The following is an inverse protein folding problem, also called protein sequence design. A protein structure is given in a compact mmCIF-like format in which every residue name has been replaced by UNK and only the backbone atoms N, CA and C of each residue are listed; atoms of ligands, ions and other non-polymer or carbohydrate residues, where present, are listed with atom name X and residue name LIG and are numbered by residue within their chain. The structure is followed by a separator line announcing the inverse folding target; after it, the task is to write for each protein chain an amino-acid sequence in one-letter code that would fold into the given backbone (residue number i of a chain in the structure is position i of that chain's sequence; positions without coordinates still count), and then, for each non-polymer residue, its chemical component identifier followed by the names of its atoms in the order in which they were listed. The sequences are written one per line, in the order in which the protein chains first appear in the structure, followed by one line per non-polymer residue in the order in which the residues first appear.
data_IF_710887339114
#
_entry.id   IF_710887339114
#
_cell.length_a   1.000
_cell.length_b   1.000
_cell.length_c   1.000
_cell.angle_alpha   90.00
_cell.angle_beta   90.00
_cell.angle_gamma   90.00
#
_symmetry.space_group_name_H-M   'P 1'
#
loop_
_entity.id
_entity.type
_entity.pdbx_description
1 polymer ?
#
# COMPACT_ATOMS: atom_id res chain seq x y z
N UNK A 1 6.75 -5.97 8.09
CA UNK A 1 5.67 -5.06 8.28
C UNK A 1 6.59 -4.13 9.48
N UNK A 2 6.31 -2.58 9.11
CA UNK A 2 6.89 -1.66 9.75
C UNK A 2 6.40 -2.01 11.35
N UNK A 3 7.03 -1.50 12.78
CA UNK A 3 6.77 -1.74 13.95
C UNK A 3 5.61 -0.56 14.10
N UNK A 4 5.43 0.38 13.41
CA UNK A 4 4.12 1.34 13.81
C UNK A 4 3.27 0.92 12.94
N UNK A 5 2.55 0.08 12.13
CA UNK A 5 1.78 -0.50 11.77
C UNK A 5 1.15 -1.79 12.39
N UNK A 6 2.19 -2.26 12.95
CA UNK A 6 2.26 -3.80 13.47
C UNK A 6 1.76 -3.38 14.96
N UNK A 7 1.78 -2.06 15.71
CA UNK A 7 1.33 -1.14 16.69
C UNK A 7 -0.14 -0.86 16.44
N UNK A 8 -0.17 -0.66 15.56
CA UNK A 8 -1.72 -0.06 15.30
C UNK A 8 -2.87 -1.09 14.98
N UNK A 9 -1.82 -2.14 14.04
CA UNK A 9 -3.32 -3.36 14.23
C UNK A 9 -3.90 -4.28 15.33
N UNK A 10 -2.15 -4.43 16.09
CA UNK A 10 -2.82 -4.95 17.92
C UNK A 10 -3.94 -4.30 18.50
N UNK A 11 -3.32 -2.85 18.43
CA UNK A 11 -4.69 -1.81 19.31
C UNK A 11 -5.89 -1.70 18.80
N UNK A 12 -6.16 -2.22 17.40
CA UNK A 12 -7.18 -2.57 16.38
C UNK A 12 -8.02 -4.22 16.76
N UNK A 13 -6.85 -4.55 16.86
CA UNK A 13 -7.45 -6.19 17.58
C UNK A 13 -8.16 -6.06 18.71
N UNK A 14 -7.44 -5.35 19.87
CA UNK A 14 -7.57 -4.98 21.51
C UNK A 14 -9.26 -4.45 21.26
N UNK A 15 -9.22 -3.61 20.06
CA UNK A 15 -10.67 -2.95 20.36
C UNK A 15 -11.67 -3.69 19.89
N UNK A 16 -11.77 -4.42 18.75
CA UNK A 16 -12.37 -5.88 18.61
C UNK A 16 -13.04 -6.88 19.71
N UNK A 17 -11.79 -7.25 20.44
CA UNK A 17 -12.33 -7.77 21.41
C UNK A 17 -12.80 -7.43 22.60
N UNK A 18 -12.93 -6.30 22.94
CA UNK A 18 -13.80 -4.85 23.84
C UNK A 18 -15.11 -5.02 22.91
N UNK A 19 -14.70 -5.18 21.55
CA UNK A 19 -16.19 -4.90 20.86
C UNK A 19 -17.74 -5.95 21.56
N UNK A 20 -16.52 -7.42 20.95
CA UNK A 20 -17.14 -8.33 21.18
C UNK A 20 -17.48 -9.12 23.04
N UNK A 21 -16.98 -8.72 23.37
CA UNK A 21 -17.71 -8.63 25.18
C UNK A 21 -18.31 -7.54 25.21
N UNK A 22 -18.84 -6.44 24.84
CA UNK A 22 -19.13 -5.98 24.62
C UNK A 22 -21.15 -6.16 24.29
N UNK A 23 -20.44 -6.93 22.95
CA UNK A 23 -22.26 -7.21 21.89
C UNK A 23 -22.48 -8.80 21.98
N UNK A 24 -21.61 -9.08 22.06
CA UNK A 24 -21.50 -10.90 23.49
C UNK A 24 -22.99 -11.35 21.86
N UNK A 25 -23.82 -12.03 22.38
CA UNK A 25 -24.57 -12.52 21.12
C UNK A 25 -24.92 -11.62 19.89
N UNK A 26 -25.29 -10.04 20.16
CA UNK A 26 -25.12 -9.68 18.58
C UNK A 26 -24.04 -9.38 17.70
N UNK A 27 -22.63 -10.08 18.13
CA UNK A 27 -21.33 -9.93 17.78
C UNK A 27 -21.24 -10.96 16.66
N UNK A 28 -21.34 -10.66 15.48
CA UNK A 28 -20.99 -11.83 14.43
C UNK A 28 -19.47 -12.57 14.86
N UNK A 29 -19.18 -14.07 14.46
CA UNK A 29 -18.52 -15.11 14.73
C UNK A 29 -18.19 -15.61 13.11
N UNK A 30 -18.90 -14.40 12.40
CA UNK A 30 -18.72 -15.00 10.75
C UNK A 30 -16.90 -14.52 10.42
N UNK A 31 -16.75 -13.76 10.82
CA UNK A 31 -15.44 -12.92 10.30
C UNK A 31 -14.50 -12.28 11.73
N UNK A 32 -14.28 -13.31 12.87
CA UNK A 32 -13.36 -13.28 14.10
C UNK A 32 -11.76 -13.06 13.72
N UNK A 33 -11.31 -13.41 12.23
CA UNK A 33 -10.22 -12.98 11.97
C UNK A 33 -10.14 -11.76 10.93
N UNK A 34 -11.23 -10.88 10.76
CA UNK A 34 -10.84 -10.52 9.54
C UNK A 34 -10.15 -8.96 10.04
N UNK A 35 -9.62 -8.24 9.34
CA UNK A 35 -8.91 -7.17 10.06
C UNK A 35 -10.58 -5.76 9.94
N UNK A 36 -10.76 -5.81 8.85
CA UNK A 36 -11.68 -4.93 8.12
C UNK A 36 -13.22 -5.86 9.05
N UNK A 37 -13.73 -5.32 9.87
CA UNK A 37 -14.80 -5.97 10.41
C UNK A 37 -15.76 -4.22 11.20
N UNK A 38 -16.92 -4.04 10.93
CA UNK A 38 -17.77 -2.93 11.92
C UNK A 38 -17.38 -3.06 13.45
N UNK A 39 -18.10 -2.48 14.32
CA UNK A 39 -18.36 -2.77 16.27
C UNK A 39 -18.92 -4.16 16.14
N UNK A 40 -19.96 -4.42 15.22
CA UNK A 40 -20.86 -5.75 15.63
C UNK A 40 -19.89 -6.87 14.61
N UNK A 41 -19.08 -6.72 14.40
CA UNK A 41 -17.96 -7.61 13.43
C UNK A 41 -18.60 -8.33 12.53
N UNK A 42 -19.59 -7.30 11.80
CA UNK A 42 -19.77 -7.80 10.44
C UNK A 42 -18.98 -7.32 9.41
N UNK A 43 -18.42 -7.40 8.18
CA UNK A 43 -17.53 -7.17 7.51
C UNK A 43 -18.04 -5.59 6.28
N UNK A 44 -16.90 -4.55 6.32
CA UNK A 44 -16.78 -3.75 6.21
C UNK A 44 -17.12 -3.55 4.42
N UNK A 45 -17.94 -3.56 3.94
CA UNK A 45 -18.09 -3.25 2.23
C UNK A 45 -16.88 -2.52 1.19
N UNK A 46 -16.24 -3.03 0.44
CA UNK A 46 -15.00 -1.99 -0.45
C UNK A 46 -15.63 -0.92 -0.43
N UNK A 47 -17.10 -0.66 -0.86
CA UNK A 47 -17.80 0.21 -1.43
C UNK A 47 -17.46 1.17 -0.51
N UNK A 48 -18.06 0.90 0.74
CA UNK A 48 -18.30 2.05 1.93
C UNK A 48 -16.91 2.65 2.37
N UNK A 49 -15.50 2.08 2.31
CA UNK A 49 -14.61 2.13 2.33
C UNK A 49 -14.10 3.45 1.03
N UNK A 50 -14.73 3.00 -0.21
CA UNK A 50 -14.26 3.79 -1.29
C UNK A 50 -14.81 5.38 -1.15
N UNK A 51 -16.41 5.18 -0.30
CA UNK A 51 -17.26 6.25 -0.46
C UNK A 51 -16.75 6.95 0.88
N UNK A 52 -16.51 6.77 1.74
CA UNK A 52 -15.93 7.39 2.67
C UNK A 52 -14.82 7.91 2.87
N UNK A 53 -13.86 7.64 1.72
CA UNK A 53 -12.33 7.94 1.70
C UNK A 53 -12.57 9.52 1.07
N UNK A 54 -13.43 8.95 -0.09
CA UNK A 54 -14.23 10.50 -0.68
C UNK A 54 -14.72 11.97 0.05
N UNK A 55 -15.96 11.51 1.28
CA UNK A 55 -16.67 11.69 1.75
C UNK A 55 -14.97 12.51 2.92
N UNK A 56 -14.38 12.00 3.04
CA UNK A 56 -13.04 12.88 4.43
C UNK A 56 -12.29 13.67 3.35
N UNK A 57 -11.48 13.19 2.07
CA UNK A 57 -11.42 14.01 1.37
C UNK A 57 -12.18 15.31 1.24
N UNK A 58 -13.17 15.70 0.70
CA UNK A 58 -14.32 16.62 1.07
C UNK A 58 -13.86 17.36 2.24
N UNK A 59 -13.99 16.77 3.02
CA UNK A 59 -14.31 17.51 4.79
C UNK A 59 -12.88 18.08 5.12
N UNK A 60 -12.12 18.00 4.71
CA UNK A 60 -10.34 18.14 4.76
C UNK A 60 -10.00 19.33 3.63
N UNK A 61 -10.95 19.46 2.55
CA UNK A 61 -10.82 20.01 1.18
C UNK A 61 -9.54 19.80 0.26
N UNK A 62 -8.92 18.32 0.62
CA UNK A 62 -8.10 17.33 0.11
C UNK A 62 -8.20 17.57 -1.45
N UNK A 63 -7.52 17.59 -2.76
CA UNK A 63 -7.87 17.01 -3.81
C UNK A 63 -8.25 15.68 -3.79
N UNK A 64 -9.38 15.83 -4.75
CA UNK A 64 -10.09 15.02 -4.73
C UNK A 64 -8.85 13.63 -5.66
N UNK A 65 -8.41 12.51 -5.01
CA UNK A 65 -7.67 11.33 -5.91
C UNK A 65 -8.89 10.12 -5.69
N UNK A 66 -8.81 8.67 -6.40
CA UNK A 66 -9.30 7.65 -6.32
C UNK A 66 -8.71 6.68 -4.57
N UNK A 67 -9.76 6.01 -4.07
CA UNK A 67 -8.91 5.35 -2.82
C UNK A 67 -7.70 4.49 -3.43
N UNK A 68 -7.76 4.18 -4.78
CA UNK A 68 -6.50 3.38 -5.84
C UNK A 68 -5.69 3.68 -6.12
N UNK A 69 -5.60 4.99 -5.78
CA UNK A 69 -4.64 5.85 -6.11
C UNK A 69 -3.60 5.62 -5.36
N UNK A 70 -3.84 5.55 -4.15
CA UNK A 70 -3.05 5.74 -2.77
C UNK A 70 -1.80 4.13 -2.89
N UNK A 71 -2.59 3.47 -3.80
CA UNK A 71 -1.69 1.96 -4.33
C UNK A 71 -1.02 2.70 -5.41
N UNK A 72 -1.16 3.18 -5.94
CA UNK A 72 -0.37 4.04 -7.13
C UNK A 72 0.67 4.76 -6.53
N UNK A 73 0.57 5.57 -6.24
CA UNK A 73 1.30 6.61 -5.03
C UNK A 73 2.46 5.59 -4.41
N UNK A 74 2.29 4.59 -3.65
CA UNK A 74 3.27 3.87 -3.20
C UNK A 74 3.90 3.13 -3.64
N UNK A 75 3.66 2.75 -4.92
CA UNK A 75 4.53 1.88 -6.06
C UNK A 75 5.33 3.19 -6.65
N UNK A 76 5.19 3.92 -7.24
CA UNK A 76 5.47 5.29 -7.21
C UNK A 76 7.20 5.78 -6.27
N UNK A 77 6.33 5.50 -5.35
CA UNK A 77 7.69 6.17 -4.32
C UNK A 77 8.79 5.07 -3.88
N UNK A 78 8.12 3.99 -3.97
CA UNK A 78 9.27 2.52 -4.17
C UNK A 78 10.20 2.89 -5.62
N UNK A 79 9.51 3.35 -6.30
CA UNK A 79 10.31 3.12 -7.68
C UNK A 79 11.23 4.82 -7.64
N UNK A 80 10.87 5.93 -6.91
CA UNK A 80 11.98 6.39 -7.04
C UNK A 80 12.91 6.86 -5.55
N UNK A 81 12.35 5.56 -4.86
CA UNK A 81 13.51 4.88 -4.02
C UNK A 81 14.88 4.01 -5.01
N UNK A 82 14.69 3.68 -6.03
CA UNK A 82 15.56 2.72 -6.48
C UNK A 82 15.01 1.47 -5.95
N UNK A 83 14.25 1.32 -5.41
CA UNK A 83 13.69 -0.40 -4.81
C UNK A 83 13.78 -1.13 -5.97
N UNK A 84 13.94 -2.19 -5.89
CA UNK A 84 14.22 -3.48 -6.87
C UNK A 84 12.14 -3.62 -7.17
N UNK A 85 11.96 -3.89 -8.75
CA UNK A 85 10.77 -4.11 -9.29
C UNK A 85 10.28 -5.87 -8.68
N UNK A 86 10.65 -6.15 -8.57
CA UNK A 86 10.50 -7.81 -7.95
C UNK A 86 10.07 -7.31 -6.33
N UNK A 87 10.90 -6.39 -5.35
CA UNK A 87 10.59 -6.39 -4.37
C UNK A 87 9.13 -5.79 -4.48
N UNK A 88 8.97 -4.75 -5.07
CA UNK A 88 7.99 -3.46 -5.35
C UNK A 88 6.40 -4.78 -5.94
N UNK A 89 6.67 -5.60 -6.68
CA UNK A 89 5.84 -6.62 -6.93
C UNK A 89 5.69 -7.42 -5.42
N UNK A 90 6.37 -7.77 -4.83
CA UNK A 90 5.93 -8.33 -3.71
C UNK A 90 5.41 -8.18 -2.42
N UNK A 91 5.56 -6.66 -2.13
CA UNK A 91 5.04 -5.59 -1.77
C UNK A 91 3.86 -5.42 -1.89
N UNK A 92 3.62 -4.74 -3.03
CA UNK A 92 2.49 -4.88 -3.49
C UNK A 92 1.01 -5.95 -3.65
N UNK A 93 1.86 -7.21 -3.72
CA UNK A 93 1.36 -8.08 -4.07
C UNK A 93 0.61 -8.43 -5.20
N UNK A 94 1.41 -8.10 -6.13
CA UNK A 94 0.93 -8.11 -7.75
C UNK A 94 1.03 -9.59 -8.40
N UNK A 95 0.26 -10.35 -8.79
CA UNK A 95 0.65 -11.75 -8.95
C UNK A 95 1.48 -11.91 -10.03
N UNK A 96 1.48 -10.60 -10.99
CA UNK A 96 2.17 -10.36 -12.45
C UNK A 96 3.14 -9.25 -11.93
N UNK A 97 4.57 -9.44 -12.96
CA UNK A 97 5.21 -8.65 -12.88
C UNK A 97 4.58 -7.29 -14.06
N UNK A 98 4.18 -7.57 -15.42
CA UNK A 98 3.48 -7.16 -15.92
C UNK A 98 2.83 -5.46 -15.41
N UNK A 99 2.12 -6.09 -14.60
CA UNK A 99 1.46 -5.05 -14.14
C UNK A 99 1.95 -3.85 -13.14
N UNK A 100 3.30 -4.34 -12.76
CA UNK A 100 4.12 -3.51 -12.15
C UNK A 100 4.99 -2.34 -13.25
N UNK A 101 5.65 -2.97 -14.57
CA UNK A 101 6.45 -2.64 -15.42
C UNK A 101 5.44 -2.02 -16.45
N UNK A 102 4.53 -2.24 -16.73
CA UNK A 102 3.61 -1.37 -17.40
C UNK A 102 3.47 -0.07 -17.24
N UNK A 103 2.94 -0.16 -15.75
CA UNK A 103 2.36 1.10 -15.11
C UNK A 103 3.63 2.15 -14.29
N UNK A 104 5.02 1.91 -14.50
CA UNK A 104 5.92 2.40 -14.15
C UNK A 104 6.81 2.54 -15.38
N UNK A 105 6.93 1.55 -16.39
CA UNK A 105 8.49 1.80 -17.38
C UNK A 105 8.72 3.11 -18.03
N UNK A 106 7.94 4.38 -17.59
CA UNK A 106 8.53 5.33 -18.03
C UNK A 106 9.38 6.10 -17.16
N UNK A 107 9.08 5.51 -15.87
CA UNK A 107 10.13 6.03 -14.48
C UNK A 107 11.48 5.28 -14.86
N UNK A 108 11.39 4.41 -15.35
CA UNK A 108 13.07 3.49 -15.79
C UNK A 108 13.96 3.83 -16.64
N UNK A 109 13.19 5.03 -17.16
CA UNK A 109 14.36 5.67 -18.61
C UNK A 109 15.35 6.26 -17.85
N UNK A 110 15.49 7.09 -16.97
CA UNK A 110 16.09 7.90 -15.67
C UNK A 110 16.92 6.96 -15.11
N UNK A 111 16.65 5.56 -14.59
CA UNK A 111 17.59 4.37 -14.14
C UNK A 111 18.43 3.87 -14.82
N UNK A 112 17.99 3.77 -15.89
CA UNK A 112 18.69 3.35 -17.22
C UNK A 112 20.29 4.22 -17.74
N UNK A 113 19.68 5.73 -17.69
CA UNK A 113 20.63 6.58 -18.16
C UNK A 113 21.76 6.63 -16.87
N UNK A 114 21.25 6.73 -16.05
CA UNK A 114 22.26 6.39 -14.59
C UNK A 114 22.62 5.32 -14.44
N UNK A 115 22.41 4.32 -14.93
CA UNK A 115 23.15 3.16 -14.71
C UNK A 115 24.22 3.40 -16.38
N UNK A 116 23.53 3.72 -17.19
CA UNK A 116 24.78 4.13 -18.42
C UNK A 116 25.84 4.88 -17.48
N UNK A 117 25.62 5.61 -17.27
CA UNK A 117 26.88 6.77 -16.68
C UNK A 117 27.86 6.20 -15.73
N UNK A 118 27.23 5.13 -14.73
CA UNK A 118 28.14 4.47 -13.74
C UNK A 118 29.02 3.55 -14.28
N UNK A 119 28.34 2.85 -15.34
CA UNK A 119 29.19 1.88 -16.42
C UNK A 119 30.64 2.68 -17.30
N UNK A 120 30.08 3.59 -17.79
CA UNK A 120 30.78 4.07 -18.38
C UNK A 120 32.10 4.91 -17.67
N UNK A 121 31.99 5.33 -16.29
CA UNK A 121 33.03 5.42 -15.44
C UNK A 121 33.30 4.66 -14.93
N UNK A 122 33.11 3.49 -14.99
CA UNK A 122 34.05 1.83 -14.43
C UNK A 122 35.17 1.89 -15.36
N UNK A 123 34.82 1.65 -16.64
CA UNK A 123 35.04 1.50 -17.88
C UNK A 123 36.28 2.69 -18.14
N UNK A 124 36.10 4.08 -18.20
CA UNK A 124 36.40 5.11 -18.79
C UNK A 124 37.55 5.14 -18.31
N UNK A 125 38.56 4.42 -16.74
CA UNK A 125 39.20 4.75 -15.72
C UNK A 125 40.42 3.91 -15.91
N UNK A 126 40.85 3.35 -17.82
CA UNK A 126 41.42 2.43 -17.55
C UNK A 126 43.11 2.85 -18.05
N UNK A 127 43.59 3.50 -18.57
CA UNK A 127 44.00 4.85 -19.14
C UNK A 127 44.83 5.59 -18.49
N UNK A 128 45.38 5.35 -17.52
CA UNK A 128 46.87 5.76 -16.85
C UNK A 128 47.93 4.72 -16.55
#
# INVERSE_FOLDING_TARGET
MHPDVKKILLKHKEQQEVYRKQFKRSYSKKYLNMVCVDQLGDLIRPNFVTEHFNILLKKHNLRKIRFHDLRHTCASLLVALNENMKVIQAYMGHSTMSITADTYSHLDTRATSIAGMKLGSLIGNKDE
#
